data_IF_378257273347
#
_entry.id   IF_378257273347
#
_cell.length_a   1.000
_cell.length_b   1.000
_cell.length_c   1.000
_cell.angle_alpha   90.00
_cell.angle_beta   90.00
_cell.angle_gamma   90.00
#
_symmetry.space_group_name_H-M   'P 1'
#
loop_
_entity.id
_entity.type
_entity.pdbx_description
1 polymer ?
#
# COMPACT_ATOMS: atom_id res chain seq x y z
N UNK A 1 1.33 -6.16 5.60
CA UNK A 1 0.85 -4.96 5.78
C UNK A 1 -0.10 -4.54 4.95
N UNK A 2 -1.24 -3.93 4.87
CA UNK A 2 -2.50 -3.86 4.46
C UNK A 2 -3.12 -2.44 5.13
N UNK A 3 -3.27 -1.08 4.23
CA UNK A 3 -4.23 0.04 4.74
C UNK A 3 -5.08 0.31 3.71
N UNK A 4 -6.19 0.88 4.20
CA UNK A 4 -7.23 1.14 3.48
C UNK A 4 -7.94 2.09 3.80
N UNK A 5 -8.02 3.23 3.17
CA UNK A 5 -8.31 4.71 3.25
C UNK A 5 -9.79 4.39 3.39
N UNK A 6 -10.33 5.22 4.47
CA UNK A 6 -11.82 5.29 4.45
C UNK A 6 -11.89 6.93 4.27
N UNK A 7 -13.50 7.16 3.92
CA UNK A 7 -13.92 8.46 3.77
C UNK A 7 -13.26 9.80 5.11
N UNK A 8 -13.15 8.97 6.20
CA UNK A 8 -12.82 9.89 7.56
C UNK A 8 -11.48 10.13 7.89
N UNK A 9 -10.34 9.36 6.82
CA UNK A 9 -9.09 8.70 6.99
C UNK A 9 -8.13 10.37 6.65
N UNK A 10 -7.37 10.88 6.98
CA UNK A 10 -6.47 11.78 6.70
C UNK A 10 -5.76 10.71 5.75
N UNK A 11 -5.11 11.41 4.32
CA UNK A 11 -3.96 10.18 3.55
C UNK A 11 -2.29 10.17 4.47
N UNK A 12 -2.50 11.57 4.94
CA UNK A 12 -0.67 11.79 5.65
C UNK A 12 -1.18 11.12 6.77
N UNK A 13 -2.06 10.82 7.56
CA UNK A 13 -2.11 10.28 8.61
C UNK A 13 -1.61 8.44 8.41
N UNK A 14 -2.53 7.78 7.68
CA UNK A 14 -2.15 6.50 7.11
C UNK A 14 -0.37 6.71 6.60
N UNK A 15 -0.31 7.43 5.64
CA UNK A 15 1.01 7.34 4.88
C UNK A 15 2.29 7.08 6.57
N UNK A 16 1.78 8.10 7.52
CA UNK A 16 2.70 8.55 8.54
C UNK A 16 2.71 6.61 9.28
N UNK A 17 1.46 6.08 9.59
CA UNK A 17 1.72 5.00 9.78
C UNK A 17 1.95 4.06 9.26
N UNK A 18 2.44 4.07 7.72
CA UNK A 18 3.31 3.33 6.88
C UNK A 18 4.42 3.28 7.26
N UNK A 19 4.90 4.32 7.14
CA UNK A 19 6.17 4.70 7.93
C UNK A 19 6.56 3.85 9.09
N UNK A 20 5.52 3.90 10.23
CA UNK A 20 5.88 3.60 11.74
C UNK A 20 6.23 2.21 11.21
N UNK A 21 4.92 1.26 10.41
CA UNK A 21 5.23 -0.30 10.00
C UNK A 21 6.87 -0.67 9.51
N UNK A 22 6.85 0.06 8.40
CA UNK A 22 8.47 0.34 8.10
C UNK A 22 9.18 -0.21 8.73
N UNK A 23 9.26 1.15 9.56
CA UNK A 23 10.26 0.76 10.39
C UNK A 23 10.71 0.29 11.83
N UNK A 24 9.34 -0.24 11.82
CA UNK A 24 9.06 -1.54 12.41
C UNK A 24 9.19 -2.51 12.18
N UNK A 25 10.15 -2.72 10.81
CA UNK A 25 10.35 -4.23 10.33
C UNK A 25 9.04 -4.87 9.09
N UNK A 26 8.08 -3.73 8.69
CA UNK A 26 7.05 -4.88 8.01
C UNK A 26 8.50 -4.65 6.40
N UNK A 27 7.98 -5.69 5.59
CA UNK A 27 8.78 -6.12 4.50
C UNK A 27 8.26 -4.86 3.35
N UNK A 28 6.56 -5.72 2.97
CA UNK A 28 6.26 -4.74 2.48
C UNK A 28 4.91 -5.02 2.68
N UNK A 29 4.26 -2.99 2.07
CA UNK A 29 2.58 -2.54 2.74
C UNK A 29 2.28 -1.87 1.59
N UNK A 30 0.71 -1.92 1.86
CA UNK A 30 0.13 -1.13 0.72
C UNK A 30 -1.19 -0.11 1.05
N UNK A 31 -0.94 0.67 1.00
CA UNK A 31 -1.89 1.71 1.17
C UNK A 31 -3.12 2.25 0.06
N UNK A 32 -4.38 1.50 0.04
CA UNK A 32 -5.25 1.65 -0.62
C UNK A 32 -5.75 2.96 -0.53
N UNK A 33 -5.71 3.74 -1.40
CA UNK A 33 -6.20 5.17 -1.33
C UNK A 33 -7.31 4.97 -2.85
N UNK A 34 -8.91 4.99 -2.15
CA UNK A 34 -10.09 4.60 -2.82
C UNK A 34 -10.19 6.06 -3.68
N UNK A 35 -10.19 7.20 -2.58
CA UNK A 35 -10.85 8.37 -2.93
C UNK A 35 -9.61 8.95 -4.05
N UNK A 36 -8.27 9.12 -3.72
CA UNK A 36 -7.56 9.16 -4.66
C UNK A 36 -7.40 8.28 -5.94
N UNK A 37 -7.85 7.02 -5.77
CA UNK A 37 -7.55 6.08 -7.22
C UNK A 37 -6.48 5.61 -7.41
N UNK A 38 -5.74 5.61 -6.24
CA UNK A 38 -4.20 4.91 -6.22
C UNK A 38 -4.23 4.17 -5.20
N UNK A 39 -2.97 3.10 -5.23
CA UNK A 39 -2.19 1.89 -4.07
C UNK A 39 -0.29 2.42 -4.21
N UNK A 40 0.07 2.90 -3.10
CA UNK A 40 0.93 3.27 -2.85
C UNK A 40 1.36 2.01 -2.13
N UNK A 41 2.71 1.16 -2.52
CA UNK A 41 3.70 0.27 -2.45
C UNK A 41 4.92 0.48 -1.56
N UNK A 42 4.73 0.44 -0.38
CA UNK A 42 6.18 0.29 0.79
C UNK A 42 6.70 -0.79 0.86
N UNK A 43 7.87 -0.53 0.04
CA UNK A 43 9.27 -1.43 0.25
C UNK A 43 10.16 -1.49 1.56
N UNK A 44 10.85 -2.81 2.30
CA UNK A 44 11.24 -2.56 3.12
C UNK A 44 13.25 -1.86 3.02
N UNK A 45 13.51 -1.53 1.53
CA UNK A 45 14.61 -0.83 0.78
C UNK A 45 14.15 0.22 1.44
N UNK A 46 12.84 0.59 1.34
CA UNK A 46 12.98 2.55 1.76
C UNK A 46 12.00 2.91 0.23
N UNK A 47 12.27 2.32 -0.62
CA UNK A 47 11.26 2.95 -1.76
C UNK A 47 9.80 2.22 -1.41
N UNK A 48 8.85 3.49 -2.40
CA UNK A 48 7.79 3.82 -2.28
C UNK A 48 7.47 3.67 -4.07
N UNK A 49 6.35 2.81 -4.43
CA UNK A 49 5.59 2.80 -5.81
C UNK A 49 4.19 2.98 -5.39
N UNK A 50 3.75 3.62 -6.52
CA UNK A 50 2.45 4.93 -6.62
C UNK A 50 1.82 4.21 -7.84
N UNK A 51 0.90 2.80 -7.74
CA UNK A 51 0.48 2.95 -8.73
C UNK A 51 -1.50 3.62 -9.01
N UNK A 52 -1.82 3.82 -10.16
CA UNK A 52 -2.82 4.54 -10.37
C UNK A 52 -4.22 3.56 -11.34
N UNK A 53 -5.23 4.03 -11.05
CA UNK A 53 -6.11 3.70 -11.81
C UNK A 53 -7.66 3.00 -11.66
N UNK A 54 -8.57 2.98 -12.59
CA UNK A 54 -9.90 1.97 -11.49
C UNK A 54 -9.59 0.56 -10.60
N UNK A 55 -8.25 0.08 -11.33
CA UNK A 55 -8.15 -1.49 -10.87
C UNK A 55 -7.02 -1.47 -10.75
N UNK A 56 -6.14 -1.83 -9.78
CA UNK A 56 -4.43 -2.17 -9.65
C UNK A 56 -4.37 -3.44 -9.37
N UNK A 57 -3.49 -4.35 -9.98
CA UNK A 57 -2.87 -5.67 -9.72
C UNK A 57 -1.95 -5.70 -8.99
N UNK A 58 -1.80 -6.10 -7.30
CA UNK A 58 -0.69 -5.98 -6.69
C UNK A 58 -0.08 -7.45 -6.66
N UNK A 59 1.36 -7.66 -6.46
CA UNK A 59 1.63 -8.81 -6.13
C UNK A 59 2.20 -8.83 -5.04
N UNK A 60 2.61 -10.28 -4.36
CA UNK A 60 3.52 -10.24 -3.14
C UNK A 60 4.98 -10.31 -2.89
N UNK A 61 5.44 -10.22 -4.08
CA UNK A 61 7.16 -10.00 -4.35
C UNK A 61 7.45 -11.21 -3.62
N UNK A 62 8.92 -10.67 -3.79
CA UNK A 62 9.76 -12.13 -2.43
C UNK A 62 9.17 -12.33 -1.46
N UNK A 63 8.26 -11.63 -0.77
CA UNK A 63 7.49 -11.93 0.40
C UNK A 63 6.80 -12.43 0.95
N UNK A 64 5.90 -12.35 -0.33
CA UNK A 64 4.46 -13.13 -0.37
C UNK A 64 4.80 -14.31 -1.64
N UNK A 65 5.51 -15.08 -2.37
CA UNK A 65 5.45 -15.33 -3.63
C UNK A 65 4.31 -15.87 -3.73
N UNK A 66 4.26 -15.89 -5.24
CA UNK A 66 2.82 -16.32 -5.65
C UNK A 66 1.70 -15.71 -5.31
N UNK A 67 1.43 -14.72 -4.65
CA UNK A 67 0.41 -14.00 -4.23
C UNK A 67 0.10 -12.62 -4.90
N UNK A 68 -0.63 -12.82 -6.52
CA UNK A 68 -1.51 -11.49 -6.69
C UNK A 68 -2.84 -11.16 -6.71
N UNK A 69 -3.26 -10.40 -6.71
CA UNK A 69 -4.93 -9.77 -6.13
C UNK A 69 -4.76 -8.29 -7.22
N UNK A 70 -6.35 -8.54 -7.16
CA UNK A 70 -6.32 -7.57 -7.98
C UNK A 70 -7.64 -6.33 -7.12
N UNK A 71 -7.19 -5.33 -7.06
CA UNK A 71 -7.82 -4.26 -6.38
C UNK A 71 -8.84 -3.22 -7.34
N UNK A 72 -9.90 -2.93 -6.67
CA UNK A 72 -10.55 -1.93 -7.36
C UNK A 72 -10.65 -0.74 -6.54
N UNK A 73 -10.34 0.48 -7.42
CA UNK A 73 -10.26 1.48 -6.63
C UNK A 73 -11.54 2.48 -6.83
#
# INVERSE_FOLDING_TARGET
MVEIRSSSDELKALKDKMEEYRDNGCRLGWLIDRIGKQVFIYRRNGSIEIKEGSTVTLSGEDVLPDLTMQVNL
#
